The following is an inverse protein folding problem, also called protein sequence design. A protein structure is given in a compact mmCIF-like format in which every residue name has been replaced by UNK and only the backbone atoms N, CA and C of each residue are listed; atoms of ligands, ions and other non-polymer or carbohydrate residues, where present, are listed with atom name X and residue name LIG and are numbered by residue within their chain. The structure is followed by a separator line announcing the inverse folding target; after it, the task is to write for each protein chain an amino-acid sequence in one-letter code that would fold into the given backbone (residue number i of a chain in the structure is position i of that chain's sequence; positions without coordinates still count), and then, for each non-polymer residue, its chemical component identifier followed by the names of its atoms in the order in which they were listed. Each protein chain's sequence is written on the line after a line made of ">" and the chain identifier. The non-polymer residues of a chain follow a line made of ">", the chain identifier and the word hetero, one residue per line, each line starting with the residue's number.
data_IF_673641190354
#
_entry.id   IF_673641190354
#
_cell.length_a   1.000
_cell.length_b   1.000
_cell.length_c   1.000
_cell.angle_alpha   90.00
_cell.angle_beta   90.00
_cell.angle_gamma   90.00
#
_symmetry.space_group_name_H-M   'P 1'
#
loop_
_entity.id
_entity.type
_entity.pdbx_description
1 polymer ?
#
# COMPACT_ATOMS: atom_id res chain seq x y z
N UNK A 1 33.08 8.67 -46.31
CA UNK A 1 33.95 9.98 -45.44
C UNK A 1 32.45 10.91 -45.80
N UNK A 2 31.76 11.33 -45.05
CA UNK A 2 31.20 12.29 -44.18
C UNK A 2 30.49 12.95 -44.64
N UNK A 3 29.18 13.87 -43.70
CA UNK A 3 28.98 14.39 -42.95
C UNK A 3 27.49 14.53 -42.75
N UNK A 4 26.50 14.14 -41.99
CA UNK A 4 26.48 14.64 -40.46
C UNK A 4 25.45 15.42 -40.39
N UNK A 5 24.43 15.50 -39.53
CA UNK A 5 23.25 16.14 -38.87
C UNK A 5 21.86 15.57 -39.22
N UNK A 6 21.34 15.72 -37.81
CA UNK A 6 21.02 15.94 -36.76
C UNK A 6 20.33 14.98 -35.59
N UNK A 7 20.67 15.17 -34.03
CA UNK A 7 19.72 14.55 -33.28
C UNK A 7 19.10 15.39 -33.27
N UNK A 8 17.24 14.80 -32.72
CA UNK A 8 16.37 15.40 -32.29
C UNK A 8 15.91 14.61 -31.13
N UNK A 9 16.60 14.18 -30.14
CA UNK A 9 15.88 13.73 -28.69
C UNK A 9 14.77 13.98 -28.49
N UNK A 10 13.77 13.78 -28.41
CA UNK A 10 12.86 13.97 -27.43
C UNK A 10 12.84 13.25 -26.30
N UNK A 11 12.12 14.20 -25.34
CA UNK A 11 12.43 13.83 -23.67
C UNK A 11 12.26 12.84 -23.21
N UNK A 12 12.90 12.35 -22.89
CA UNK A 12 12.73 10.68 -22.30
C UNK A 12 11.58 10.68 -21.31
N UNK A 13 10.66 10.60 -21.03
CA UNK A 13 9.61 10.53 -19.73
C UNK A 13 10.76 9.90 -18.67
N UNK A 14 11.17 10.43 -17.78
CA UNK A 14 11.84 9.32 -16.65
C UNK A 14 10.36 8.88 -16.42
N UNK A 15 9.94 7.46 -16.88
CA UNK A 15 8.57 6.82 -16.08
C UNK A 15 8.42 6.93 -14.82
N UNK A 16 9.77 6.80 -13.42
CA UNK A 16 9.69 6.61 -12.43
C UNK A 16 10.71 7.68 -12.05
N UNK A 17 10.42 8.27 -10.62
CA UNK A 17 11.45 8.84 -9.92
C UNK A 17 11.88 8.11 -8.53
N UNK A 18 13.49 7.90 -8.74
CA UNK A 18 14.27 6.67 -7.98
C UNK A 18 14.62 8.08 -6.38
N UNK A 19 14.00 7.05 -5.24
CA UNK A 19 14.23 7.76 -4.24
C UNK A 19 15.20 6.48 -3.20
N UNK A 20 16.42 6.78 -2.93
CA UNK A 20 17.07 6.07 -1.78
C UNK A 20 16.39 6.61 -0.47
N UNK A 21 16.10 5.49 0.37
CA UNK A 21 16.01 5.50 1.87
C UNK A 21 17.47 5.40 2.56
N UNK A 22 18.04 6.64 2.61
CA UNK A 22 19.38 6.31 3.33
C UNK A 22 19.23 5.68 4.99
N UNK A 23 19.71 5.02 5.12
CA UNK A 23 20.22 4.34 6.31
C UNK A 23 18.94 3.50 6.50
N UNK A 24 17.96 3.25 5.98
CA UNK A 24 16.97 2.33 5.75
C UNK A 24 17.34 1.07 5.21
N UNK A 25 18.31 -0.08 5.32
CA UNK A 25 18.69 -1.30 4.84
C UNK A 25 16.99 -2.51 5.34
N UNK A 26 17.33 -3.59 4.81
CA UNK A 26 15.70 -4.21 5.08
C UNK A 26 16.70 -5.07 7.01
N UNK A 27 17.59 -5.30 6.99
CA UNK A 27 17.90 -5.58 8.34
C UNK A 27 17.28 -3.55 9.68
N UNK A 28 17.67 -3.05 9.33
CA UNK A 28 16.88 -1.69 9.98
C UNK A 28 15.20 -1.88 9.97
N UNK A 29 14.40 -1.99 8.57
CA UNK A 29 13.53 -2.62 8.22
C UNK A 29 13.07 -3.24 9.51
N UNK A 30 13.50 -4.52 9.43
CA UNK A 30 13.22 -5.62 10.55
C UNK A 30 13.03 -5.25 11.64
N UNK A 31 13.71 -4.36 12.16
CA UNK A 31 13.74 -3.94 13.92
C UNK A 31 12.74 -3.22 13.92
N UNK A 32 12.06 -2.73 13.17
CA UNK A 32 10.96 -1.58 13.19
C UNK A 32 9.77 -2.34 13.84
N UNK A 33 8.97 -1.90 14.68
CA UNK A 33 7.62 -2.23 14.78
C UNK A 33 6.90 -2.41 13.70
N UNK A 34 6.22 -3.94 13.37
CA UNK A 34 5.45 -4.54 12.64
C UNK A 34 6.60 -4.67 11.56
N UNK A 35 7.87 -4.60 11.39
CA UNK A 35 8.74 -4.72 10.04
C UNK A 35 8.38 -3.65 8.89
N UNK A 36 7.98 -2.27 9.06
CA UNK A 36 7.35 -1.50 8.63
C UNK A 36 8.14 -0.05 8.74
N UNK A 37 8.38 1.18 7.62
CA UNK A 37 8.33 2.30 7.61
C UNK A 37 7.48 2.95 6.72
N UNK A 38 6.60 4.08 7.55
CA UNK A 38 6.44 5.15 6.79
C UNK A 38 6.87 6.52 6.38
N UNK A 39 6.84 7.38 5.04
CA UNK A 39 7.87 7.94 4.46
C UNK A 39 6.98 9.28 3.30
N UNK A 40 7.15 10.37 3.46
CA UNK A 40 6.80 10.88 2.57
C UNK A 40 8.05 11.09 1.36
N UNK A 41 7.25 10.70 0.63
CA UNK A 41 8.08 10.68 -1.17
C UNK A 41 7.54 11.90 -2.39
N UNK A 42 8.27 12.82 -2.57
CA UNK A 42 7.82 13.91 -3.14
C UNK A 42 6.00 14.56 -2.97
N UNK A 43 5.85 14.79 -1.77
CA UNK A 43 4.34 14.88 -1.53
C UNK A 43 3.80 13.50 -1.43
N UNK A 44 4.19 12.37 -0.96
CA UNK A 44 3.17 11.15 -1.45
C UNK A 44 3.14 9.82 -0.14
N UNK A 45 1.99 10.31 0.77
CA UNK A 45 2.31 8.87 1.51
C UNK A 45 3.06 7.69 1.45
N UNK A 46 3.65 6.99 1.37
CA UNK A 46 4.35 5.85 1.36
C UNK A 46 4.78 5.17 2.77
N UNK A 47 4.04 3.93 2.57
CA UNK A 47 4.42 2.67 3.22
C UNK A 47 5.43 1.37 2.67
N UNK A 48 6.22 1.26 3.57
CA UNK A 48 7.49 0.36 3.40
C UNK A 48 7.60 -0.82 4.12
N UNK A 49 7.13 -1.86 3.90
CA UNK A 49 6.68 -2.84 4.37
C UNK A 49 7.86 -4.21 4.19
N UNK A 50 7.96 -5.38 5.14
CA UNK A 50 9.18 -6.36 4.74
C UNK A 50 7.54 -7.77 4.91
N UNK A 51 7.59 -8.18 4.03
CA UNK A 51 6.96 -9.70 4.37
C UNK A 51 7.60 -10.56 3.63
N UNK A 52 7.64 -12.13 4.14
CA UNK A 52 8.11 -13.33 3.86
C UNK A 52 9.48 -13.06 2.95
N UNK A 53 10.26 -12.09 3.51
CA UNK A 53 11.41 -12.05 3.01
C UNK A 53 11.56 -10.72 1.69
N UNK A 54 10.92 -10.37 1.17
CA UNK A 54 10.31 -9.48 0.14
C UNK A 54 9.87 -8.27 0.67
N UNK A 55 10.28 -7.04 0.10
CA UNK A 55 10.05 -5.36 0.18
C UNK A 55 8.51 -5.30 -0.68
N UNK A 56 7.67 -4.78 0.13
CA UNK A 56 6.90 -4.06 -0.35
C UNK A 56 6.80 -2.34 -0.29
N UNK A 57 6.17 -1.62 -1.13
CA UNK A 57 5.85 -0.46 -1.18
C UNK A 57 4.61 0.18 -1.77
N UNK A 58 4.29 0.32 -0.93
CA UNK A 58 2.35 0.93 -1.51
C UNK A 58 1.97 2.71 -0.89
N UNK A 59 0.96 2.90 -1.34
CA UNK A 59 0.23 4.17 -0.70
C UNK A 59 0.26 4.06 0.34
N UNK A 60 0.11 4.57 1.55
CA UNK A 60 -0.20 4.18 3.07
C UNK A 60 -1.44 4.71 3.31
N UNK A 61 -2.12 5.78 2.62
CA UNK A 61 -4.05 5.75 2.88
C UNK A 61 -4.34 4.84 2.22
N UNK A 62 -5.52 4.17 2.52
CA UNK A 62 -6.10 3.17 2.15
C UNK A 62 -7.12 3.74 0.44
N UNK A 63 -7.21 2.82 -0.32
CA UNK A 63 -8.14 3.74 -1.29
C UNK A 63 -9.14 3.77 -1.30
N UNK A 64 -9.87 3.41 -0.48
CA UNK A 64 -11.45 3.28 -0.35
C UNK A 64 -12.13 4.33 0.49
N UNK A 65 -11.04 4.93 1.90
CA UNK A 65 -11.51 6.53 1.94
C UNK A 65 -10.48 6.83 3.25
N UNK A 66 -9.28 6.91 2.59
CA UNK A 66 -8.24 7.58 3.05
C UNK A 66 -8.05 6.55 4.31
N UNK A 67 -8.17 5.25 4.98
CA UNK A 67 -7.80 4.87 6.11
C UNK A 67 -6.19 4.81 6.09
N UNK A 68 -5.58 4.22 7.10
CA UNK A 68 -4.52 3.98 7.96
C UNK A 68 -4.05 2.55 7.12
N UNK A 69 -4.67 2.10 5.92
CA UNK A 69 -3.92 0.89 5.33
C UNK A 69 -2.80 0.34 5.83
N UNK A 70 -1.38 1.11 5.52
CA UNK A 70 0.08 1.21 6.15
C UNK A 70 -0.08 0.67 7.49
N UNK A 71 -0.90 0.99 8.43
CA UNK A 71 -1.05 0.31 9.97
C UNK A 71 -1.67 -1.05 9.89
N UNK A 72 -2.55 -1.16 8.84
CA UNK A 72 -3.04 -2.84 8.56
C UNK A 72 -2.26 -3.80 8.81
N UNK A 73 -2.64 -5.06 9.65
CA UNK A 73 -1.83 -6.22 9.37
C UNK A 73 -2.10 -6.49 8.30
N UNK A 74 -0.41 -7.15 7.93
CA UNK A 74 -0.13 -8.29 6.74
C UNK A 74 -1.30 -9.67 7.24
N UNK A 75 -1.59 -10.08 6.40
CA UNK A 75 -2.36 -11.35 6.33
C UNK A 75 -1.96 -11.77 4.64
N UNK A 76 -1.91 -13.49 5.14
CA UNK A 76 -1.81 -14.20 3.96
C UNK A 76 -2.91 -15.15 3.69
N UNK A 77 -3.97 -14.62 2.41
CA UNK A 77 -5.35 -15.26 2.21
C UNK A 77 -4.63 -16.12 1.17
N UNK A 78 -5.01 -17.28 1.20
CA UNK A 78 -4.69 -18.05 0.34
C UNK A 78 -3.52 -18.31 -0.65
N UNK A 79 -2.17 -18.10 0.29
CA UNK A 79 -0.47 -17.67 0.14
C UNK A 79 -0.83 -16.53 -0.57
N UNK A 80 -1.60 -15.41 -0.91
CA UNK A 80 -1.79 -13.94 -1.35
C UNK A 80 -1.67 -12.92 -0.13
N UNK A 81 0.02 -12.36 -0.56
CA UNK A 81 0.14 -11.44 0.77
C UNK A 81 -0.69 -10.21 0.54
N UNK A 82 -1.43 -9.95 1.94
CA UNK A 82 -2.35 -8.62 1.68
C UNK A 82 -2.36 -8.14 3.23
N UNK A 83 -2.51 -6.79 3.19
CA UNK A 83 -2.78 -6.17 3.72
C UNK A 83 -4.33 -5.41 4.37
N UNK A 84 -4.66 -5.59 5.14
CA UNK A 84 -5.92 -5.64 5.61
C UNK A 84 -6.01 -3.97 6.43
N UNK A 85 -7.21 -3.52 5.73
CA UNK A 85 -7.04 -1.94 6.02
C UNK A 85 -8.01 -2.22 7.71
N UNK A 86 -7.50 -1.37 8.50
CA UNK A 86 -8.14 -1.28 10.28
C UNK A 86 -9.69 -0.62 10.15
N UNK A 87 -9.89 -0.07 8.71
CA UNK A 87 -11.13 0.86 9.24
C UNK A 87 -11.69 -0.09 8.22
N UNK A 88 -12.21 -0.75 7.51
CA UNK A 88 -13.38 -1.30 6.67
C UNK A 88 -13.44 -2.32 6.51
N UNK A 89 -11.60 -3.41 6.76
CA UNK A 89 -11.61 -4.47 6.70
C UNK A 89 -11.54 -4.63 4.83
N UNK A 90 -10.94 -3.82 3.93
CA UNK A 90 -10.73 -4.12 2.76
C UNK A 90 -8.97 -4.84 2.96
N UNK A 91 -9.38 -5.90 1.58
CA UNK A 91 -7.64 -6.21 1.78
C UNK A 91 -7.10 -5.86 0.47
N UNK A 92 -5.98 -5.56 0.76
CA UNK A 92 -5.11 -5.49 -0.82
C UNK A 92 -3.95 -6.02 -1.54
N UNK A 93 -4.01 -6.63 -1.99
CA UNK A 93 -2.71 -7.88 -2.49
C UNK A 93 -1.41 -6.78 -2.63
N UNK A 94 -0.11 -7.54 -1.92
CA UNK A 94 0.55 -6.16 -1.83
C UNK A 94 1.54 -6.21 -2.82
N UNK A 95 1.33 -7.47 -3.83
CA UNK A 95 2.05 -7.98 -4.74
C UNK A 95 1.57 -6.82 -6.70
N UNK A 96 0.59 -6.50 -6.26
CA UNK A 96 -0.28 -5.88 -7.25
C UNK A 96 -1.44 -4.90 -6.96
N UNK A 97 -1.73 -4.70 -6.17
CA UNK A 97 -2.54 -3.60 -5.60
C UNK A 97 -3.76 -3.68 -5.60
N UNK A 98 -4.15 -5.42 -5.91
CA UNK A 98 -5.70 -5.17 -6.42
C UNK A 98 -6.33 -5.53 -4.94
N UNK A 99 -7.62 -5.49 -5.26
CA UNK A 99 -8.51 -5.45 -4.33
C UNK A 99 -8.58 -7.61 -4.05
N UNK A 100 -8.54 -7.50 -2.54
CA UNK A 100 -9.02 -9.31 -2.40
C UNK A 100 -10.60 -9.21 -2.23
N UNK A 101 -11.26 -10.12 -2.78
CA UNK A 101 -12.60 -10.23 -1.97
C UNK A 101 -12.93 -11.19 -1.72
N UNK A 102 -13.43 -11.45 -0.67
CA UNK A 102 -14.10 -13.26 0.14
C UNK A 102 -15.24 -12.86 0.02
N UNK A 103 -16.19 -14.50 -0.22
CA UNK A 103 -18.00 -14.38 0.02
C UNK A 103 -18.08 -14.59 0.97
N UNK A 104 -18.73 -13.87 1.47
CA UNK A 104 -19.47 -14.10 3.23
C UNK A 104 -20.21 -14.62 2.99
N UNK A 105 -20.06 -15.95 3.86
CA UNK A 105 -20.99 -16.61 4.24
C UNK A 105 -22.51 -16.11 4.50
N UNK A 106 -23.73 -17.06 4.17
CA UNK A 106 -24.81 -16.40 4.34
C UNK A 106 -25.38 -16.20 5.67
N UNK A 107 -25.94 -15.40 6.08
CA UNK A 107 -26.59 -15.58 7.90
C UNK A 107 -26.96 -16.74 7.87
N UNK A 108 -26.58 -17.40 9.14
CA UNK A 108 -27.84 -18.17 9.41
C UNK A 108 -29.31 -17.93 10.28
N UNK A 109 -30.33 -17.71 9.31
CA UNK A 109 -31.25 -17.46 10.10
C UNK A 109 -31.76 -17.96 10.95
N UNK A 110 -31.17 -18.79 11.83
CA UNK A 110 -32.24 -20.10 12.43
C UNK A 110 -31.64 -19.01 13.75
N UNK A 111 -32.72 -18.58 14.33
CA UNK A 111 -32.94 -18.12 15.84
C UNK A 111 -31.88 -17.48 16.77
N UNK A 112 -32.13 -15.59 16.91
CA UNK A 112 -32.27 -15.32 17.92
C UNK A 112 -32.64 -13.88 17.76
N UNK A 113 -33.89 -13.67 17.84
CA UNK A 113 -35.27 -13.06 18.07
C UNK A 113 -34.39 -11.54 18.62
N UNK A 114 -33.64 -11.86 19.75
CA UNK A 114 -33.01 -10.80 20.96
C UNK A 114 -31.41 -10.16 20.47
N UNK A 115 -31.14 -10.44 19.12
CA UNK A 115 -29.87 -9.59 18.89
C UNK A 115 -30.02 -8.07 19.18
N UNK A 116 -29.54 -7.23 19.48
CA UNK A 116 -29.31 -5.87 19.85
C UNK A 116 -28.45 -5.67 18.79
N UNK A 117 -28.63 -4.62 18.04
CA UNK A 117 -28.02 -4.53 17.06
C UNK A 117 -26.94 -3.01 18.13
N UNK A 118 -25.37 -3.88 18.04
CA UNK A 118 -24.23 -2.88 18.47
C UNK A 118 -23.58 -2.45 17.43
N UNK A 119 -23.75 -1.06 17.11
CA UNK A 119 -22.90 -0.05 16.07
C UNK A 119 -21.05 -1.09 16.36
N UNK A 120 -20.83 -0.98 15.24
CA UNK A 120 -19.70 -1.87 15.14
C UNK A 120 -18.49 -0.24 15.59
N UNK A 121 -17.56 -0.72 16.67
CA UNK A 121 -16.56 0.12 17.20
C UNK A 121 -15.36 0.45 16.55
N UNK A 122 -14.00 0.92 16.52
CA UNK A 122 -13.11 1.49 15.63
C UNK A 122 -11.80 0.67 16.60
N UNK A 123 -10.75 0.15 16.44
CA UNK A 123 -10.74 -0.42 14.84
C UNK A 123 -12.05 -1.38 14.54
N UNK A 124 -12.44 -1.17 13.41
CA UNK A 124 -13.27 -2.43 13.32
C UNK A 124 -12.58 -4.08 13.43
N UNK A 125 -12.83 -5.01 13.96
CA UNK A 125 -13.03 -6.00 13.92
C UNK A 125 -12.71 -6.94 12.52
N UNK A 126 -11.72 -7.68 12.49
CA UNK A 126 -11.53 -8.67 11.44
C UNK A 126 -13.06 -9.71 11.86
N UNK A 127 -13.69 -10.30 10.58
CA UNK A 127 -14.76 -11.10 10.57
C UNK A 127 -13.72 -12.65 10.68
N UNK A 128 -14.35 -13.70 11.54
CA UNK A 128 -13.77 -14.78 11.49
C UNK A 128 -13.11 -15.36 10.08
N UNK A 129 -12.15 -16.19 10.11
CA UNK A 129 -11.92 -17.37 8.93
C UNK A 129 -13.14 -17.98 8.35
N UNK A 130 -13.88 -18.42 9.29
CA UNK A 130 -14.93 -19.28 8.89
C UNK A 130 -16.09 -18.56 8.74
N UNK A 131 -16.28 -17.18 8.46
CA UNK A 131 -17.42 -16.43 7.90
C UNK A 131 -16.96 -16.42 6.31
N UNK A 132 -16.23 -17.03 5.71
CA UNK A 132 -16.22 -16.86 4.07
C UNK A 132 -16.47 -18.63 3.59
N UNK A 133 -16.78 -18.07 2.24
CA UNK A 133 -17.02 -19.62 1.55
C UNK A 133 -16.39 -19.20 0.43
N UNK A 134 -15.84 -20.28 -0.28
CA UNK A 134 -15.14 -20.30 -1.97
C UNK A 134 -13.45 -19.72 -1.75
N UNK A 135 -13.35 -19.37 -2.58
CA UNK A 135 -12.03 -19.09 -2.99
C UNK A 135 -11.83 -17.37 -2.52
N UNK A 136 -10.74 -16.86 -2.23
CA UNK A 136 -10.42 -15.40 -2.41
C UNK A 136 -10.21 -15.07 -4.07
N UNK A 137 -11.08 -14.29 -4.32
CA UNK A 137 -11.17 -13.33 -5.67
C UNK A 137 -10.05 -12.22 -6.09
N UNK A 138 -9.29 -12.19 -7.04
CA UNK A 138 -8.91 -10.62 -6.80
C UNK A 138 -9.45 -9.79 -8.06
N UNK A 139 -9.73 -8.84 -8.00
CA UNK A 139 -10.76 -7.74 -8.53
C UNK A 139 -10.25 -7.61 -9.99
N UNK A 140 -9.06 -8.03 -10.38
CA UNK A 140 -8.21 -7.26 -11.64
C UNK A 140 -7.99 -6.45 -11.82
N UNK A 141 -8.14 -5.32 -11.55
CA UNK A 141 -7.37 -4.34 -11.33
C UNK A 141 -7.26 -3.40 -10.02
N UNK A 142 -5.87 -3.00 -9.96
CA UNK A 142 -5.11 -2.19 -8.94
C UNK A 142 -5.96 -0.96 -8.52
N UNK A 143 -6.23 -1.54 -6.92
CA UNK A 143 -7.08 -0.23 -6.50
C UNK A 143 -6.17 0.74 -6.27
N UNK A 144 -5.11 0.13 -5.36
CA UNK A 144 -3.94 0.81 -4.50
C UNK A 144 -2.91 0.45 -5.28
N UNK A 145 -1.69 1.81 -5.36
CA UNK A 145 -0.94 1.76 -6.18
C UNK A 145 0.13 1.07 -5.25
N UNK A 146 0.91 0.46 -5.68
CA UNK A 146 1.69 -0.47 -5.52
C UNK A 146 3.50 0.40 -6.17
N UNK A 147 4.63 0.52 -5.85
CA UNK A 147 5.50 1.31 -5.86
C UNK A 147 6.95 0.09 -6.24
N UNK A 148 7.45 -0.08 -7.24
CA UNK A 148 8.95 -0.58 -7.36
C UNK A 148 9.83 -0.63 -6.05
N UNK A 149 10.25 -1.46 -5.50
CA UNK A 149 11.41 -1.31 -4.82
C UNK A 149 12.71 -2.30 -5.13
N UNK A 150 14.02 -1.66 -4.97
CA UNK A 150 15.26 -1.99 -5.27
C UNK A 150 15.96 -2.19 -3.81
N UNK A 151 17.16 -2.74 -4.08
CA UNK A 151 17.93 -2.45 -2.72
C UNK A 151 19.73 -1.75 -3.49
N UNK A 152 19.86 -1.03 -2.64
CA UNK A 152 20.98 0.05 -3.11
C UNK A 152 22.35 -1.00 -3.50
N UNK A 153 23.27 -0.81 -4.07
CA UNK A 153 24.15 -1.87 -4.05
C UNK A 153 25.41 -0.67 -3.34
N UNK A 154 26.37 -2.02 -2.06
CA UNK A 154 26.94 -1.28 -1.46
C UNK A 154 26.34 -0.92 -0.29
N UNK A 155 25.52 -0.73 0.06
CA UNK A 155 24.64 0.31 1.20
C UNK A 155 23.27 -0.69 1.74
N UNK A 156 23.09 -1.26 0.81
CA UNK A 156 21.96 -2.27 1.01
C UNK A 156 20.17 -1.76 1.17
N UNK A 157 20.81 -0.10 0.99
CA UNK A 157 19.12 0.74 1.44
C UNK A 157 18.78 0.75 0.43
N UNK A 158 17.39 0.86 1.12
CA UNK A 158 16.23 0.78 0.45
C UNK A 158 15.61 1.73 -0.80
N UNK A 159 15.83 1.30 -2.31
CA UNK A 159 15.15 2.34 -3.03
C UNK A 159 14.02 2.44 -3.12
N UNK A 160 12.97 3.25 -3.56
CA UNK A 160 11.70 3.31 -4.13
C UNK A 160 11.41 4.24 -4.95
N UNK A 161 10.51 3.31 -6.47
CA UNK A 161 10.63 3.94 -7.33
C UNK A 161 8.85 4.77 -7.41
N UNK A 162 8.94 5.96 -7.40
CA UNK A 162 7.75 6.59 -7.64
C UNK A 162 7.63 6.66 -9.05
N UNK A 163 5.99 5.92 -9.81
CA UNK A 163 5.74 6.57 -11.02
C UNK A 163 5.80 8.08 -11.34
N UNK A 164 6.01 8.47 -12.46
CA UNK A 164 5.67 10.30 -13.00
C UNK A 164 4.74 10.53 -12.39
N UNK A 165 4.74 11.77 -13.00
CA UNK A 165 2.85 12.50 -12.74
C UNK A 165 2.04 12.13 -13.84
N UNK A 166 3.03 12.30 -14.94
CA UNK A 166 2.31 12.11 -16.50
C UNK A 166 1.69 10.24 -16.17
N UNK A 167 2.25 9.46 -15.83
CA UNK A 167 2.13 8.14 -15.58
C UNK A 167 0.92 7.95 -14.70
N UNK A 168 1.13 8.65 -13.74
CA UNK A 168 -0.42 8.60 -13.09
C UNK A 168 -1.77 9.46 -13.57
N UNK A 169 -1.52 9.99 -14.01
CA UNK A 169 -2.57 10.66 -14.95
C UNK A 169 -2.89 10.01 -15.96
N UNK A 170 -2.87 8.95 -17.02
CA UNK A 170 -2.77 8.69 -17.76
C UNK A 170 -2.95 6.93 -17.47
N UNK A 171 -2.59 6.64 -16.16
CA UNK A 171 -2.72 5.36 -15.31
C UNK A 171 -3.09 5.66 -14.20
N UNK A 172 -4.47 6.32 -13.75
CA UNK A 172 -4.51 6.54 -12.46
C UNK A 172 -5.07 5.34 -11.24
N UNK A 173 -4.98 5.15 -10.33
CA UNK A 173 -5.54 4.03 -9.09
C UNK A 173 -5.98 4.86 -8.29
N UNK A 174 -7.33 4.13 -7.51
CA UNK A 174 -8.49 4.80 -6.80
C UNK A 174 -7.37 5.55 -5.34
N UNK A 175 -6.27 4.95 -5.00
CA UNK A 175 -5.62 5.32 -3.91
C UNK A 175 -4.72 7.11 -4.34
N UNK A 176 -4.31 6.95 -5.75
CA UNK A 176 -4.12 8.26 -5.79
C UNK A 176 -3.97 9.56 -5.28
N UNK A 177 -6.35 9.79 -5.26
CA UNK A 177 -6.67 10.22 -4.87
C UNK A 177 -6.59 11.14 -3.74
N UNK A 178 -5.85 9.77 -2.45
CA UNK A 178 -6.31 9.77 -1.02
C UNK A 178 -4.14 9.95 -0.77
N UNK A 179 -3.33 9.80 -1.59
CA UNK A 179 -2.29 9.59 -1.31
C UNK A 179 -1.30 10.76 -1.24
N UNK A 180 -1.95 12.17 -1.98
CA UNK A 180 -1.36 13.33 -1.42
C UNK A 180 -2.13 13.75 -0.78
N UNK A 181 -1.32 15.08 -0.09
CA UNK A 181 -1.36 15.64 0.92
C UNK A 181 -2.55 16.50 1.34
N UNK A 182 -3.37 16.47 0.74
CA UNK A 182 -5.17 16.85 1.05
C UNK A 182 -5.72 15.57 1.82
N UNK A 183 -5.54 14.61 1.48
CA UNK A 183 -6.66 13.67 2.14
C UNK A 183 -6.07 12.85 3.15
N UNK A 184 -4.83 12.31 2.64
CA UNK A 184 -3.88 11.44 3.36
C UNK A 184 -3.74 12.18 5.02
N UNK A 185 -3.21 12.90 5.05
CA UNK A 185 -2.49 13.28 6.56
C UNK A 185 -3.62 13.05 7.79
N UNK A 186 -4.86 12.76 7.69
CA UNK A 186 -5.76 12.56 8.42
C UNK A 186 -5.66 11.08 9.33
N UNK A 187 -4.95 10.56 8.16
CA UNK A 187 -4.87 8.73 8.11
C UNK A 187 -3.36 8.72 8.32
N UNK A 188 -2.35 9.20 8.30
CA UNK A 188 -0.78 9.00 8.62
C UNK A 188 -0.73 9.25 10.18
N UNK A 189 -0.30 8.21 10.92
CA UNK A 189 0.31 9.04 12.41
C UNK A 189 0.87 9.40 12.11
N UNK A 190 1.31 10.90 12.09
CA UNK A 190 2.18 12.02 12.42
C UNK A 190 3.39 11.87 12.93
N UNK A 191 3.09 10.39 14.25
CA UNK A 191 4.46 9.85 15.24
C UNK A 191 5.32 9.43 14.32
N UNK A 192 5.23 8.46 13.35
CA UNK A 192 6.48 7.78 12.56
C UNK A 192 7.02 8.68 11.71
N UNK A 193 6.13 10.03 10.97
CA UNK A 193 7.28 10.79 9.91
C UNK A 193 7.96 11.92 11.68
N UNK A 194 7.35 12.02 12.29
CA UNK A 194 7.82 13.17 13.33
C UNK A 194 9.01 12.56 13.88
N UNK A 195 9.38 11.52 14.07
CA UNK A 195 9.96 9.63 14.91
C UNK A 195 11.56 10.28 13.75
N UNK A 196 11.02 9.82 12.65
CA UNK A 196 12.34 10.54 11.70
C UNK A 196 12.66 11.86 11.26
N UNK A 197 11.76 12.85 11.85
CA UNK A 197 12.51 14.05 11.75
C UNK A 197 11.91 14.92 10.14
N UNK A 198 11.22 13.91 9.57
CA UNK A 198 10.61 14.45 7.82
C UNK A 198 9.89 15.25 8.35
N UNK A 199 10.21 16.59 8.67
CA UNK A 199 8.79 17.43 8.29
C UNK A 199 8.88 18.62 7.37
#
# INVERSE_FOLDING_TARGET
>A
MSDTTAASSAPSAQEERRFILGGLNVEQLRSLSGQRCHTVLDGRYVTILEHRGRIYALDSPCYHAAGPLGEGPVVDIEDIPCIRCPWHQFLVALDTGEEITRKAKPPNFTDDANQVFQPPTYPMQPPSEDSFVGPAVRGGKAVQRIHRTELEEGTGDIIVYLQGVDVIKHRPVRSDVNACHQRGAMSMQIRDIKQRGLE
#
